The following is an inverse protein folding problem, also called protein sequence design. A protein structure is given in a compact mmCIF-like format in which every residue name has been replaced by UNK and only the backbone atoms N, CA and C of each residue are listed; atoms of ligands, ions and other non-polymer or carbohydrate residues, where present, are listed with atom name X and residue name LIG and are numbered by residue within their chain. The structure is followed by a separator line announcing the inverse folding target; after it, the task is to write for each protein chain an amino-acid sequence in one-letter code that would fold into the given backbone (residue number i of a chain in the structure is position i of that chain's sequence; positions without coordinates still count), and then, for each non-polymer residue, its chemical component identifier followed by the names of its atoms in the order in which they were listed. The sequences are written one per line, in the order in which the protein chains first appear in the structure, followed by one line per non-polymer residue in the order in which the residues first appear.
data_IF_638130436084
#
_entry.id   IF_638130436084
#
_cell.length_a   1.000
_cell.length_b   1.000
_cell.length_c   1.000
_cell.angle_alpha   90.00
_cell.angle_beta   90.00
_cell.angle_gamma   90.00
#
_symmetry.space_group_name_H-M   'P 1'
#
loop_
_entity.id
_entity.type
_entity.pdbx_description
1 polymer ?
#
# COMPACT_ATOMS: atom_id res chain seq x y z
N UNK A 1 -33.41 -10.78 2.40
CA UNK A 1 -32.04 -10.31 0.86
C UNK A 1 -31.39 -11.80 1.15
N UNK A 2 -31.38 -12.27 0.31
CA UNK A 2 -30.18 -13.82 0.07
C UNK A 2 -28.88 -13.27 0.41
N UNK A 3 -28.10 -13.44 1.44
CA UNK A 3 -27.35 -13.60 1.71
C UNK A 3 -26.46 -14.97 1.03
N UNK A 4 -25.91 -14.69 -0.23
CA UNK A 4 -25.41 -15.66 -0.97
C UNK A 4 -24.45 -16.20 -0.01
N UNK A 5 -24.39 -17.32 1.03
CA UNK A 5 -23.89 -18.25 1.36
C UNK A 5 -22.50 -18.57 0.53
N UNK A 6 -20.64 -18.34 1.08
CA UNK A 6 -19.75 -18.35 0.45
C UNK A 6 -20.21 -19.84 -0.52
N UNK A 7 -19.76 -19.78 -1.51
CA UNK A 7 -19.50 -20.80 -2.19
C UNK A 7 -18.06 -21.55 -1.86
N UNK A 8 -18.00 -23.21 -1.39
CA UNK A 8 -17.09 -24.06 -0.64
C UNK A 8 -15.88 -23.25 -1.81
N UNK A 9 -14.41 -23.62 -1.26
CA UNK A 9 -13.59 -22.79 -2.02
C UNK A 9 -12.01 -22.87 -1.39
N UNK A 10 -11.00 -23.20 -2.33
CA UNK A 10 -9.26 -23.26 -2.13
C UNK A 10 -8.69 -22.34 -2.03
N UNK A 11 -8.10 -21.64 -0.77
CA UNK A 11 -6.95 -20.65 -0.99
C UNK A 11 -5.40 -20.62 -1.20
N UNK A 12 -4.89 -20.72 -2.33
CA UNK A 12 -3.37 -21.33 -2.20
C UNK A 12 -2.69 -20.28 -2.14
N UNK A 13 -1.79 -20.26 -1.41
CA UNK A 13 -0.88 -19.08 -0.83
C UNK A 13 0.23 -18.81 -1.70
N UNK A 14 0.53 -17.55 -1.99
CA UNK A 14 1.89 -17.73 -3.16
C UNK A 14 2.70 -16.74 -1.88
N UNK A 15 2.35 -15.46 -1.80
CA UNK A 15 3.48 -14.80 -0.68
C UNK A 15 2.26 -13.64 0.09
N UNK A 16 3.17 -12.98 1.04
CA UNK A 16 2.30 -12.51 2.35
C UNK A 16 2.47 -10.81 1.53
N UNK A 17 1.77 -10.18 1.70
CA UNK A 17 1.83 -8.68 1.26
C UNK A 17 1.85 -7.63 2.22
N UNK A 18 1.44 -7.91 3.59
CA UNK A 18 1.38 -6.99 4.68
C UNK A 18 0.58 -7.79 5.89
N UNK A 19 1.66 -7.17 6.68
CA UNK A 19 0.91 -8.20 8.33
C UNK A 19 0.59 -6.75 9.42
N UNK A 20 -0.54 -6.92 10.14
CA UNK A 20 -0.88 -5.58 10.86
C UNK A 20 -1.79 -6.39 12.48
N UNK A 21 -1.98 -5.67 13.18
CA UNK A 21 -2.43 -6.30 14.44
C UNK A 21 -3.89 -6.81 13.92
N UNK A 22 -4.99 -6.59 13.16
CA UNK A 22 -5.96 -7.33 12.48
C UNK A 22 -6.18 -8.00 11.66
N UNK A 23 -4.93 -8.35 11.08
CA UNK A 23 -5.08 -9.24 10.05
C UNK A 23 -3.52 -9.00 9.00
N UNK A 24 -3.89 -10.34 8.41
CA UNK A 24 -2.43 -10.88 7.70
C UNK A 24 -2.73 -10.72 6.20
N UNK A 25 -2.54 -10.24 5.48
CA UNK A 25 -2.59 -9.87 3.62
C UNK A 25 -1.68 -10.75 2.73
N UNK A 26 -2.30 -11.53 2.63
CA UNK A 26 -1.78 -12.88 1.53
C UNK A 26 -2.16 -12.64 0.00
N UNK A 27 -1.23 -12.85 -1.04
CA UNK A 27 -1.99 -12.90 -2.35
C UNK A 27 -1.96 -14.55 -3.38
N UNK A 28 -2.55 -14.79 -3.72
CA UNK A 28 -2.63 -16.24 -3.94
C UNK A 28 -3.88 -16.09 -4.97
N UNK A 29 -3.92 -17.71 -5.48
CA UNK A 29 -4.63 -18.03 -5.97
C UNK A 29 -6.36 -18.78 -5.25
N UNK A 30 -7.40 -18.10 -5.77
CA UNK A 30 -8.61 -18.59 -5.39
C UNK A 30 -9.18 -20.07 -6.27
N UNK A 31 -9.45 -21.05 -5.75
CA UNK A 31 -9.86 -22.24 -6.62
C UNK A 31 -11.26 -22.39 -6.13
N UNK A 32 -12.18 -22.28 -6.79
CA UNK A 32 -13.75 -21.85 -7.01
C UNK A 32 -14.26 -23.65 -6.96
N UNK A 33 -15.44 -24.03 -6.60
CA UNK A 33 -16.07 -25.46 -6.33
C UNK A 33 -15.64 -26.55 -7.85
N UNK A 34 -15.87 -25.32 -9.22
CA UNK A 34 -15.83 -26.24 -10.24
C UNK A 34 -14.00 -26.12 -10.34
N UNK A 35 -13.22 -25.85 -9.80
CA UNK A 35 -11.81 -26.05 -10.10
C UNK A 35 -11.16 -24.63 -10.81
N UNK A 36 -12.08 -23.90 -11.25
CA UNK A 36 -11.30 -22.69 -11.66
C UNK A 36 -10.78 -21.59 -10.81
N UNK A 37 -9.57 -21.54 -11.14
CA UNK A 37 -8.34 -20.28 -10.57
C UNK A 37 -8.32 -18.93 -10.76
N UNK A 38 -8.79 -18.14 -9.81
CA UNK A 38 -8.64 -16.70 -10.12
C UNK A 38 -7.84 -16.15 -8.93
N UNK A 39 -6.93 -14.83 -9.38
CA UNK A 39 -5.85 -14.56 -8.59
C UNK A 39 -6.70 -13.44 -7.25
N UNK A 40 -6.34 -13.94 -6.44
CA UNK A 40 -7.09 -13.15 -5.22
C UNK A 40 -6.12 -12.95 -3.98
N UNK A 41 -6.53 -12.02 -3.26
CA UNK A 41 -6.04 -11.58 -1.78
C UNK A 41 -7.01 -12.20 -0.92
N UNK A 42 -6.21 -12.82 0.02
CA UNK A 42 -6.99 -13.14 1.28
C UNK A 42 -6.18 -12.47 2.61
N UNK A 43 -7.15 -11.93 3.35
CA UNK A 43 -7.15 -11.27 4.48
C UNK A 43 -7.30 -12.32 5.63
N UNK A 44 -6.71 -12.43 6.02
CA UNK A 44 -6.36 -13.82 7.09
C UNK A 44 -6.59 -13.28 8.56
N UNK A 45 -7.08 -13.18 9.48
CA UNK A 45 -7.57 -13.15 10.85
C UNK A 45 -7.42 -13.98 11.76
N UNK A 46 -7.67 -15.38 11.55
CA UNK A 46 -7.69 -16.38 11.67
C UNK A 46 -6.94 -16.18 13.08
N UNK A 47 -5.20 -15.71 12.75
CA UNK A 47 -4.40 -15.96 13.63
C UNK A 47 -3.70 -14.97 14.83
N UNK A 48 -5.08 -13.73 14.83
CA UNK A 48 -4.84 -12.40 15.19
C UNK A 48 -5.46 -12.78 17.06
N UNK A 49 -4.84 -12.45 17.98
CA UNK A 49 -5.19 -12.64 18.93
C UNK A 49 -6.25 -12.29 19.45
N UNK A 50 -6.43 -13.15 20.69
CA UNK A 50 -8.02 -13.64 20.36
C UNK A 50 -8.92 -12.60 21.05
N UNK A 51 -8.28 -11.16 21.74
CA UNK A 51 -9.29 -10.15 21.98
C UNK A 51 -9.51 -9.24 21.14
N UNK A 52 -8.59 -9.18 20.04
CA UNK A 52 -8.54 -8.32 18.67
C UNK A 52 -9.86 -9.54 17.48
N UNK A 53 -9.90 -10.58 17.93
CA UNK A 53 -10.94 -10.98 16.95
C UNK A 53 -12.36 -10.41 16.39
N UNK A 54 -12.88 -10.52 17.25
CA UNK A 54 -14.11 -9.99 17.17
C UNK A 54 -14.16 -8.15 16.75
N UNK A 55 -13.32 -7.61 16.87
CA UNK A 55 -12.83 -6.65 15.70
C UNK A 55 -12.43 -6.54 14.67
N UNK A 56 -11.56 -7.44 14.39
CA UNK A 56 -10.86 -7.82 12.71
C UNK A 56 -12.20 -8.71 11.95
N UNK A 57 -12.79 -9.39 12.85
CA UNK A 57 -14.16 -9.91 12.19
C UNK A 57 -15.52 -9.01 11.68
N UNK A 58 -15.27 -8.30 12.78
CA UNK A 58 -16.77 -7.50 12.26
C UNK A 58 -15.57 -6.24 10.79
N UNK A 59 -14.71 -5.96 11.07
CA UNK A 59 -14.16 -5.35 9.73
C UNK A 59 -14.34 -5.89 8.56
N UNK A 60 -13.78 -7.55 8.89
CA UNK A 60 -13.61 -8.03 7.31
C UNK A 60 -15.33 -8.34 6.99
N UNK A 61 -16.34 -8.09 7.97
CA UNK A 61 -17.52 -8.62 7.46
C UNK A 61 -18.34 -7.33 6.81
N UNK A 62 -17.64 -6.28 7.42
CA UNK A 62 -17.95 -4.64 6.83
C UNK A 62 -17.26 -4.48 5.68
N UNK A 63 -15.96 -4.80 5.24
CA UNK A 63 -15.05 -4.78 4.18
C UNK A 63 -15.73 -5.71 3.10
N UNK A 64 -16.35 -6.95 3.56
CA UNK A 64 -17.27 -8.02 2.30
C UNK A 64 -18.39 -7.43 2.25
N UNK A 65 -19.53 -6.68 3.38
CA UNK A 65 -21.01 -5.90 3.00
C UNK A 65 -20.10 -4.57 1.93
N UNK A 66 -19.64 -3.91 2.17
CA UNK A 66 -19.24 -2.71 0.80
C UNK A 66 -18.65 -3.38 0.15
N UNK A 67 -17.72 -3.86 -0.48
CA UNK A 67 -17.02 -4.82 -1.71
C UNK A 67 -18.71 -5.55 -2.78
N UNK A 68 -19.44 -6.29 -1.92
CA UNK A 68 -20.59 -6.89 -2.50
C UNK A 68 -21.28 -6.59 -3.06
N UNK A 69 -21.68 -4.74 -2.24
CA UNK A 69 -22.65 -3.41 -2.81
C UNK A 69 -21.97 -2.57 -3.89
N UNK A 70 -20.77 -2.90 -3.96
CA UNK A 70 -20.01 -2.03 -4.75
C UNK A 70 -19.52 -2.84 -6.31
N UNK A 71 -19.49 -4.33 -6.35
CA UNK A 71 -19.57 -5.23 -7.34
C UNK A 71 -19.75 -4.80 -8.67
N UNK A 72 -19.60 -5.01 -9.85
CA UNK A 72 -19.80 -4.76 -11.23
C UNK A 72 -19.62 -3.24 -11.86
N UNK A 73 -18.94 -2.60 -10.71
CA UNK A 73 -18.51 -1.06 -11.03
C UNK A 73 -17.46 -0.90 -12.24
N UNK A 74 -16.50 -1.77 -11.78
CA UNK A 74 -14.86 -1.72 -13.18
C UNK A 74 -13.88 -1.59 -11.62
N UNK A 75 -14.39 -0.82 -10.82
CA UNK A 75 -13.29 0.52 -10.13
C UNK A 75 -13.39 -0.27 -8.54
N UNK A 76 -13.45 -2.00 -8.58
CA UNK A 76 -13.68 -2.43 -7.08
C UNK A 76 -13.16 -4.06 -7.13
N UNK A 77 -13.14 -4.85 -6.43
CA UNK A 77 -12.57 -6.05 -6.44
C UNK A 77 -14.19 -7.04 -6.20
N UNK A 78 -14.25 -7.89 -6.59
CA UNK A 78 -15.46 -9.22 -6.35
C UNK A 78 -14.96 -9.33 -5.13
N UNK A 79 -16.11 -10.16 -3.80
CA UNK A 79 -15.60 -11.19 -2.69
C UNK A 79 -16.18 -12.33 -3.33
N UNK A 80 -14.46 -13.20 -3.24
CA UNK A 80 -15.07 -14.56 -3.61
C UNK A 80 -15.40 -15.80 -2.59
N UNK A 81 -14.78 -14.95 -1.25
CA UNK A 81 -15.20 -15.83 0.34
C UNK A 81 -15.57 -15.00 1.36
N UNK A 82 -16.44 -15.09 2.25
CA UNK A 82 -16.22 -14.33 3.53
C UNK A 82 -16.17 -16.11 4.90
N UNK A 83 -15.62 -16.17 4.96
CA UNK A 83 -15.61 -17.19 6.15
C UNK A 83 -15.17 -17.05 7.75
N UNK A 84 -15.33 -17.80 8.69
CA UNK A 84 -14.63 -17.38 9.76
C UNK A 84 -13.18 -17.61 9.98
N UNK A 85 -12.11 -16.20 10.54
CA UNK A 85 -11.23 -16.44 10.44
C UNK A 85 -10.43 -15.70 8.81
N UNK A 86 -11.28 -15.50 7.40
CA UNK A 86 -11.03 -14.76 6.69
C UNK A 86 -11.70 -14.20 5.89
N UNK A 87 -11.56 -13.19 4.99
CA UNK A 87 -12.09 -12.72 3.41
C UNK A 87 -11.43 -13.03 2.41
N UNK A 88 -11.76 -13.48 1.52
CA UNK A 88 -10.76 -13.15 -0.08
C UNK A 88 -11.67 -12.37 -0.36
N UNK A 89 -10.75 -11.90 -1.57
CA UNK A 89 -11.88 -11.21 -2.62
C UNK A 89 -10.55 -11.27 -3.82
N UNK A 90 -11.12 -10.57 -5.31
CA UNK A 90 -10.26 -10.49 -6.45
C UNK A 90 -9.05 -9.77 -5.99
N UNK A 91 -8.38 -10.08 -6.90
CA UNK A 91 -6.97 -9.50 -7.01
C UNK A 91 -6.85 -8.44 -8.10
N UNK A 92 -6.40 -7.34 -7.98
CA UNK A 92 -6.22 -6.35 -9.32
C UNK A 92 -4.87 -6.20 -9.48
N UNK A 93 -3.91 -6.57 -10.79
CA UNK A 93 -2.55 -6.16 -10.78
C UNK A 93 -2.74 -4.56 -11.09
N UNK A 94 -1.96 -4.36 -10.62
CA UNK A 94 -1.66 -2.40 -10.50
C UNK A 94 -0.82 -2.41 -9.54
N UNK A 95 -0.10 -0.95 -9.76
CA UNK A 95 0.60 -0.07 -8.49
C UNK A 95 -0.43 0.59 -7.66
N UNK A 96 0.36 0.61 -6.52
CA UNK A 96 -0.40 1.58 -4.92
C UNK A 96 -0.14 2.93 -5.56
N UNK A 97 -1.05 4.26 -5.58
CA UNK A 97 -1.08 5.20 -6.12
C UNK A 97 0.23 6.36 -5.77
N UNK A 98 1.04 6.00 -4.19
CA UNK A 98 1.78 6.54 -4.20
C UNK A 98 3.48 5.91 -4.61
N UNK A 99 2.97 4.99 -4.73
CA UNK A 99 4.48 4.27 -5.88
C UNK A 99 4.31 4.95 -7.22
N UNK A 100 3.06 4.51 -8.30
CA UNK A 100 2.41 4.39 -9.34
C UNK A 100 2.81 6.31 -9.87
N UNK A 101 2.74 7.49 -9.20
CA UNK A 101 2.48 8.73 -8.90
C UNK A 101 2.64 9.15 -10.42
N UNK A 102 1.20 9.19 -10.82
CA UNK A 102 0.81 9.25 -12.36
C UNK A 102 0.51 11.07 -11.97
N UNK A 103 2.14 11.64 -12.27
CA UNK A 103 2.31 12.96 -12.86
C UNK A 103 1.27 12.75 -13.98
N UNK A 104 0.83 14.12 -14.00
CA UNK A 104 0.04 14.42 -15.22
C UNK A 104 -1.04 13.72 -16.12
N UNK A 105 -1.34 12.56 -15.65
CA UNK A 105 -2.52 11.55 -16.04
C UNK A 105 -3.76 12.29 -15.56
N UNK A 106 -4.38 12.66 -16.04
CA UNK A 106 -5.75 13.07 -15.85
C UNK A 106 -6.85 12.22 -16.33
N UNK A 107 -6.41 11.25 -16.84
CA UNK A 107 -7.61 9.84 -17.05
C UNK A 107 -7.48 9.39 -15.93
N UNK A 108 -6.58 8.75 -15.22
CA UNK A 108 -6.71 8.30 -14.38
C UNK A 108 -7.87 8.93 -13.14
N UNK A 109 -7.39 10.16 -12.76
CA UNK A 109 -8.41 10.96 -11.66
C UNK A 109 -9.85 11.20 -12.25
N UNK A 110 -9.73 10.94 -13.54
CA UNK A 110 -11.34 11.34 -13.99
C UNK A 110 -11.85 9.40 -13.76
N UNK A 111 -10.65 8.53 -14.16
CA UNK A 111 -11.64 7.23 -13.64
C UNK A 111 -11.52 6.96 -12.54
N UNK A 112 -10.46 7.58 -11.23
CA UNK A 112 -11.14 7.90 -9.97
C UNK A 112 -12.27 7.94 -9.34
N UNK A 113 -12.51 9.61 -9.87
CA UNK A 113 -13.68 10.12 -10.08
C UNK A 113 -14.89 9.08 -10.37
N UNK A 114 -14.91 8.31 -11.59
CA UNK A 114 -15.49 7.52 -11.57
C UNK A 114 -16.39 6.51 -10.59
N UNK A 115 -15.41 5.62 -10.28
CA UNK A 115 -15.33 4.57 -9.17
C UNK A 115 -15.73 5.20 -7.76
N UNK A 116 -15.55 6.57 -7.19
CA UNK A 116 -16.05 7.38 -6.33
C UNK A 116 -17.49 7.48 -6.55
N UNK A 117 -17.72 8.31 -7.63
CA UNK A 117 -19.32 7.98 -7.81
C UNK A 117 -19.85 7.13 -7.99
N UNK A 118 -19.34 5.75 -8.71
CA UNK A 118 -20.09 4.77 -8.19
C UNK A 118 -20.49 4.15 -7.27
N UNK A 119 -19.58 3.84 -6.27
CA UNK A 119 -19.55 3.32 -4.65
C UNK A 119 -20.29 4.22 -4.10
N UNK A 120 -20.49 6.29 -4.09
CA UNK A 120 -21.64 6.85 -3.72
C UNK A 120 -22.84 6.67 -4.29
N UNK A 121 -23.10 6.08 -5.03
CA UNK A 121 -24.95 6.32 -5.85
C UNK A 121 -25.36 4.83 -5.57
N UNK A 122 -24.77 4.30 -4.66
CA UNK A 122 -24.84 2.82 -3.96
C UNK A 122 -24.39 2.94 -2.42
N UNK A 123 -24.38 3.95 -1.98
CA UNK A 123 -24.85 4.88 -0.72
C UNK A 123 -23.40 4.38 0.18
N UNK A 124 -22.35 3.67 -0.35
CA UNK A 124 -21.12 3.61 0.33
C UNK A 124 -20.51 4.55 0.39
N UNK A 125 -19.86 5.35 1.65
CA UNK A 125 -19.19 5.79 1.88
C UNK A 125 -17.29 5.44 2.33
N UNK A 126 -16.48 5.58 1.76
CA UNK A 126 -14.79 5.06 2.05
C UNK A 126 -14.53 5.05 3.39
N UNK A 127 -14.57 6.39 3.48
CA UNK A 127 -14.09 7.24 4.96
C UNK A 127 -12.06 6.60 5.18
N UNK A 128 -11.73 6.71 4.07
CA UNK A 128 -10.15 5.99 4.66
C UNK A 128 -9.34 6.91 3.41
N UNK A 129 -10.02 7.11 1.75
CA UNK A 129 -9.32 7.61 1.02
C UNK A 129 -8.35 8.32 1.12
N UNK A 130 -8.23 9.05 2.51
CA UNK A 130 -6.55 9.91 2.73
C UNK A 130 -5.57 9.41 2.51
N UNK A 131 -5.36 8.23 2.54
CA UNK A 131 -4.36 6.92 2.46
C UNK A 131 -4.28 6.90 0.80
N UNK A 132 -2.98 7.49 0.29
CA UNK A 132 -2.86 6.88 -1.38
C UNK A 132 -2.80 6.09 -1.45
N UNK A 133 -2.42 4.85 -0.69
CA UNK A 133 -2.44 3.42 -0.79
C UNK A 133 -3.48 2.78 -1.46
N UNK A 134 -5.12 3.33 -0.21
CA UNK A 134 -5.75 2.65 -0.80
C UNK A 134 -6.93 2.93 -2.65
N UNK A 135 -5.89 3.42 -2.91
CA UNK A 135 -6.29 3.72 -4.53
C UNK A 135 -5.13 2.95 -5.67
N UNK A 136 -5.24 1.95 -6.31
CA UNK A 136 -4.70 1.25 -7.37
C UNK A 136 -4.82 2.16 -8.64
N UNK A 137 -3.62 2.07 -9.06
CA UNK A 137 -3.14 1.76 -10.64
C UNK A 137 -2.97 0.65 -11.41
N UNK A 138 -4.30 0.48 -11.92
CA UNK A 138 -4.10 -0.78 -12.49
C UNK A 138 -3.68 -0.58 -14.05
N UNK A 139 -3.44 -2.02 -14.44
CA UNK A 139 -2.52 -2.23 -15.64
C UNK A 139 -3.35 -1.50 -17.03
N UNK A 140 -4.48 -1.34 -17.20
CA UNK A 140 -5.32 -0.39 -17.89
C UNK A 140 -5.59 0.57 -17.68
N UNK A 141 -4.54 1.16 -17.14
CA UNK A 141 -4.66 2.76 -16.37
C UNK A 141 -6.11 3.19 -15.45
N UNK A 142 -6.59 2.55 -15.36
CA UNK A 142 -8.06 2.65 -14.78
C UNK A 142 -7.40 2.29 -12.93
N UNK A 143 -8.45 3.77 -12.02
CA UNK A 143 -8.03 3.79 -11.06
C UNK A 143 -9.53 2.47 -10.06
N UNK A 144 -8.94 1.58 -9.04
CA UNK A 144 -9.31 1.06 -8.40
C UNK A 144 -9.12 1.32 -6.77
N UNK A 145 -10.55 0.92 -6.01
CA UNK A 145 -10.91 1.00 -5.10
C UNK A 145 -9.78 0.29 -3.95
N UNK A 146 -9.33 0.35 -3.14
CA UNK A 146 -8.96 -0.63 -2.44
C UNK A 146 -9.28 -0.38 -0.82
N UNK A 147 -9.30 -1.59 0.22
CA UNK A 147 -9.31 -1.49 1.54
C UNK A 147 -10.79 -0.79 1.73
N UNK A 148 -11.94 -1.70 1.99
CA UNK A 148 -13.30 -1.42 2.60
C UNK A 148 -13.39 -1.35 3.99
N UNK A 149 -12.38 -1.72 4.97
CA UNK A 149 -12.38 -2.01 6.73
C UNK A 149 -12.83 -0.58 7.04
N UNK A 150 -12.79 0.18 7.14
CA UNK A 150 -13.44 1.26 7.45
C UNK A 150 -14.77 2.33 6.72
N UNK A 151 -15.49 1.38 5.71
CA UNK A 151 -16.16 1.87 4.65
C UNK A 151 -17.69 1.72 5.46
N UNK A 152 -18.71 2.86 5.05
CA UNK A 152 -20.02 2.55 5.91
C UNK A 152 -20.93 2.33 4.27
N UNK A 153 -21.40 1.31 4.83
CA UNK A 153 -22.96 1.44 3.75
C UNK A 153 -24.07 1.95 4.84
N UNK A 154 -24.48 3.04 4.37
CA UNK A 154 -25.73 4.32 4.42
C UNK A 154 -26.99 3.32 3.50
N UNK A 155 -27.85 3.18 4.56
CA UNK A 155 -29.62 3.19 4.12
C UNK A 155 -30.29 4.22 3.46
N UNK A 156 -29.91 5.60 3.31
CA UNK A 156 -30.02 6.54 2.26
C UNK A 156 -29.01 7.22 2.84
N UNK A 157 -29.66 8.39 2.02
CA UNK A 157 -28.83 9.21 1.63
C UNK A 157 -28.87 10.81 2.41
N UNK A 158 -28.62 10.49 3.89
CA UNK A 158 -28.86 11.27 5.07
C UNK A 158 -27.78 12.34 4.83
N UNK A 159 -27.55 13.38 5.78
CA UNK A 159 -26.89 14.22 5.90
C UNK A 159 -25.33 13.29 6.20
N UNK A 160 -25.52 12.36 7.11
CA UNK A 160 -24.34 12.38 7.42
C UNK A 160 -23.28 11.41 6.60
N UNK A 161 -24.37 10.86 5.71
CA UNK A 161 -23.79 10.10 4.69
C UNK A 161 -23.36 11.19 3.39
N UNK A 162 -23.88 12.03 3.35
CA UNK A 162 -23.55 13.69 2.48
C UNK A 162 -21.80 14.09 2.84
N UNK A 163 -21.82 13.93 3.95
CA UNK A 163 -20.71 14.81 4.61
C UNK A 163 -19.24 14.00 4.49
N UNK A 164 -19.95 12.38 4.84
CA UNK A 164 -18.85 11.68 4.58
C UNK A 164 -17.90 11.26 2.91
N UNK A 165 -19.29 11.35 2.02
CA UNK A 165 -19.17 11.23 0.87
C UNK A 165 -18.21 12.32 0.78
N UNK A 166 -18.73 13.71 0.57
CA UNK A 166 -17.72 14.83 0.51
C UNK A 166 -16.15 15.13 1.21
N UNK A 167 -16.20 14.53 2.06
CA UNK A 167 -14.87 14.08 2.65
C UNK A 167 -13.90 12.52 1.55
N UNK A 168 -14.47 11.95 1.42
CA UNK A 168 -13.82 11.39 0.16
C UNK A 168 -13.66 12.01 -1.04
N UNK A 169 -14.51 12.73 -1.33
CA UNK A 169 -14.01 13.52 -2.68
C UNK A 169 -13.36 14.61 -2.39
N UNK A 170 -13.06 15.04 -1.32
CA UNK A 170 -12.06 16.04 -1.14
C UNK A 170 -10.34 15.38 -0.69
N UNK A 171 -10.71 14.29 -0.43
CA UNK A 171 -9.25 13.35 -0.12
C UNK A 171 -8.62 12.83 -1.90
N UNK A 172 -9.77 12.44 -2.73
CA UNK A 172 -9.37 12.12 -3.86
C UNK A 172 -8.88 13.19 -4.34
N UNK A 173 -9.44 14.64 -4.37
CA UNK A 173 -8.87 15.85 -4.71
C UNK A 173 -7.52 16.59 -4.15
N UNK A 174 -7.25 15.79 -2.99
CA UNK A 174 -5.87 16.03 -2.16
C UNK A 174 -5.01 15.87 -3.17
N UNK A 175 -5.33 14.33 -3.73
CA UNK A 175 -4.35 13.40 -4.39
C UNK A 175 -4.51 14.01 -5.77
N UNK A 176 -5.41 14.34 -6.14
CA UNK A 176 -5.27 14.84 -7.60
C UNK A 176 -4.60 16.38 -7.65
N UNK A 177 -4.43 17.16 -6.51
CA UNK A 177 -3.75 18.51 -6.55
C UNK A 177 -2.28 17.99 -6.45
N UNK A 178 -1.87 16.76 -5.75
CA UNK A 178 -0.38 16.58 -5.67
C UNK A 178 0.44 15.78 -6.87
N UNK A 179 -0.86 15.26 -8.13
CA UNK A 179 -0.44 14.75 -9.14
C UNK A 179 -0.35 15.85 -10.53
N UNK A 180 -1.54 16.16 -10.74
CA UNK A 180 -2.04 17.06 -11.44
C UNK A 180 -2.48 18.27 -11.32
N UNK A 181 -2.11 19.50 -10.49
CA UNK A 181 -2.42 20.85 -10.03
C UNK A 181 -2.46 21.09 -10.75
N UNK A 182 -2.47 21.13 -12.41
CA UNK A 182 -2.69 22.25 -13.62
C UNK A 182 -4.22 22.00 -13.74
N UNK A 183 -4.39 20.76 -13.91
CA UNK A 183 -6.08 20.18 -14.28
C UNK A 183 -6.84 20.24 -13.29
N UNK A 184 -6.75 21.44 -11.94
CA UNK A 184 -7.63 21.03 -10.94
C UNK A 184 -8.97 21.95 -11.26
N UNK A 185 -9.48 22.12 -11.69
CA UNK A 185 -11.01 22.94 -12.10
C UNK A 185 -11.31 23.84 -10.91
N UNK A 186 -11.94 25.30 -10.98
CA UNK A 186 -12.49 26.14 -10.32
C UNK A 186 -13.67 25.73 -9.04
N UNK A 187 -14.23 24.91 -9.95
CA UNK A 187 -14.74 24.10 -8.75
C UNK A 187 -14.40 22.99 -7.27
N UNK A 188 -13.23 22.20 -7.98
CA UNK A 188 -12.37 21.38 -7.03
C UNK A 188 -11.18 22.48 -6.46
N UNK A 189 -10.69 23.23 -6.76
CA UNK A 189 -10.19 24.37 -5.87
C UNK A 189 -10.42 24.78 -4.80
N UNK A 190 -12.40 25.10 -4.78
CA UNK A 190 -13.12 25.94 -3.85
C UNK A 190 -13.32 24.75 -2.94
N UNK A 191 -13.63 23.17 -3.49
CA UNK A 191 -13.42 22.31 -2.36
C UNK A 191 -13.03 22.19 -1.82
N UNK A 192 -11.39 22.28 -2.19
CA UNK A 192 -9.98 22.39 -1.58
C UNK A 192 -9.37 23.06 -0.77
N UNK A 193 -9.94 24.03 -0.75
CA UNK A 193 -9.86 25.42 0.20
C UNK A 193 -10.77 25.63 1.48
N UNK A 194 -12.06 24.84 1.40
CA UNK A 194 -13.31 24.99 2.29
C UNK A 194 -12.35 24.42 3.55
N UNK A 195 -11.94 24.38 4.81
CA UNK A 195 -11.71 23.81 5.47
C UNK A 195 -12.83 22.73 6.28
N UNK A 196 -12.44 21.55 6.26
CA UNK A 196 -13.82 20.64 6.81
C UNK A 196 -13.83 20.96 8.49
N UNK A 197 -15.17 21.11 8.85
CA UNK A 197 -15.51 21.43 9.98
C UNK A 197 -15.32 20.03 10.94
N UNK A 198 -16.06 19.08 10.30
CA UNK A 198 -15.56 17.67 10.58
C UNK A 198 -14.00 17.20 10.83
N UNK A 199 -13.53 17.76 10.58
CA UNK A 199 -11.62 17.40 10.86
C UNK A 199 -11.09 18.47 12.01
N UNK A 200 -11.98 19.62 11.92
CA UNK A 200 -11.69 20.59 13.33
C UNK A 200 -12.50 19.86 14.70
N UNK A 201 -13.18 19.15 14.70
CA UNK A 201 -13.95 18.56 15.68
C UNK A 201 -13.19 17.04 16.09
N UNK A 202 -13.24 16.77 15.21
CA UNK A 202 -12.62 14.97 14.92
C UNK A 202 -10.77 14.78 15.98
N UNK A 203 -10.27 16.49 15.18
CA UNK A 203 -8.44 17.07 15.80
C UNK A 203 -8.88 17.36 17.47
N UNK A 204 -10.11 17.84 17.35
CA UNK A 204 -10.21 18.35 19.12
C UNK A 204 -10.79 16.70 20.01
N UNK A 205 -11.29 16.15 19.38
CA UNK A 205 -11.90 14.87 20.16
C UNK A 205 -11.75 13.73 20.01
N UNK A 206 -11.73 12.87 18.57
CA UNK A 206 -11.52 11.97 18.61
C UNK A 206 -10.10 11.31 18.15
N UNK A 207 -9.44 12.69 17.94
CA UNK A 207 -7.56 12.07 17.60
C UNK A 207 -7.26 11.85 18.83
N UNK A 208 -7.47 12.29 20.21
CA UNK A 208 -6.67 11.72 21.26
C UNK A 208 -7.36 10.44 21.78
N UNK A 209 -8.73 9.82 21.94
CA UNK A 209 -9.16 8.69 21.96
C UNK A 209 -8.61 7.64 21.07
N UNK A 210 -8.38 7.93 19.61
CA UNK A 210 -7.75 7.50 18.71
C UNK A 210 -6.15 7.14 18.73
N UNK A 211 -5.64 8.20 19.53
CA UNK A 211 -3.91 8.05 19.38
C UNK A 211 -4.16 7.68 21.11
N UNK A 212 -4.62 7.13 21.66
CA UNK A 212 -4.33 6.40 22.97
C UNK A 212 -4.50 5.07 23.00
N UNK A 213 -6.04 4.68 22.09
CA UNK A 213 -6.01 3.35 21.56
C UNK A 213 -5.19 2.62 20.79
N UNK A 214 -4.54 3.68 19.59
CA UNK A 214 -3.86 3.06 18.66
C UNK A 214 -2.53 2.98 19.60
N UNK A 215 -1.83 3.93 20.00
CA UNK A 215 -0.39 4.00 20.71
C UNK A 215 -0.70 3.28 21.74
N UNK A 216 -1.21 3.09 22.98
CA UNK A 216 -1.28 2.51 24.29
C UNK A 216 -1.86 1.16 24.46
N UNK A 217 -3.24 1.25 23.90
CA UNK A 217 -3.75 -0.19 23.80
C UNK A 217 -3.38 -1.32 22.85
N UNK A 218 -2.83 -0.99 21.49
CA UNK A 218 -3.04 -1.25 20.57
C UNK A 218 -1.11 -1.70 19.47
N UNK A 219 -0.56 -1.05 20.38
CA UNK A 219 0.67 -0.39 19.59
C UNK A 219 0.78 -0.55 18.15
N UNK A 220 -0.15 0.41 17.52
CA UNK A 220 -0.83 0.44 16.06
C UNK A 220 0.17 1.46 16.09
N UNK A 221 0.76 1.68 14.55
CA UNK A 221 1.96 2.94 14.36
C UNK A 221 0.48 3.36 12.60
N UNK A 222 -0.25 4.20 11.95
CA UNK A 222 -0.71 4.61 11.06
C UNK A 222 0.40 5.30 10.50
N UNK A 223 1.52 4.40 9.93
CA UNK A 223 2.43 4.91 8.87
C UNK A 223 1.97 4.57 7.30
N UNK A 224 1.98 5.42 6.83
CA UNK A 224 0.99 5.69 5.52
C UNK A 224 1.77 4.42 4.62
N UNK A 225 1.90 3.27 4.29
CA UNK A 225 2.30 2.44 3.84
C UNK A 225 4.17 2.45 3.85
N UNK A 226 4.33 3.50 5.14
CA UNK A 226 5.93 2.97 4.89
C UNK A 226 6.00 2.41 6.47
N UNK A 227 7.52 1.58 6.82
CA UNK A 227 7.63 1.54 8.21
C UNK A 227 7.76 2.98 9.14
N UNK A 228 7.76 2.92 10.66
CA UNK A 228 7.98 4.34 11.01
C UNK A 228 9.85 4.65 10.97
N UNK A 229 10.45 3.36 10.91
CA UNK A 229 11.51 3.23 10.72
C UNK A 229 12.31 4.15 9.30
N UNK A 230 11.52 3.89 8.57
CA UNK A 230 12.04 4.24 7.14
C UNK A 230 11.74 5.58 7.24
N UNK A 231 10.86 6.36 7.80
CA UNK A 231 10.66 7.44 7.41
C UNK A 231 11.39 8.83 7.94
N UNK A 232 11.82 8.03 9.59
CA UNK A 232 12.45 8.71 11.02
C UNK A 232 14.21 8.02 10.35
N UNK A 233 14.42 7.11 10.08
CA UNK A 233 15.46 6.79 10.23
C UNK A 233 16.42 6.73 8.38
N UNK A 234 15.54 6.05 7.74
CA UNK A 234 16.02 5.73 6.37
C UNK A 234 16.71 6.82 5.67
N UNK A 235 16.56 8.16 5.96
CA UNK A 235 17.10 9.34 5.32
C UNK A 235 18.63 9.25 5.76
N UNK A 236 18.50 9.04 7.26
CA UNK A 236 19.87 9.37 7.88
C UNK A 236 21.11 8.18 7.50
N UNK A 237 20.18 7.28 7.70
CA UNK A 237 21.01 6.13 7.13
C UNK A 237 21.74 5.87 5.92
N UNK A 238 20.67 6.39 4.81
CA UNK A 238 21.31 6.69 3.26
C UNK A 238 22.30 7.66 3.25
N UNK A 239 22.24 9.24 4.13
CA UNK A 239 23.21 10.07 3.92
C UNK A 239 24.58 9.24 4.69
N UNK A 240 24.54 8.59 5.86
CA UNK A 240 25.62 8.07 6.21
C UNK A 240 26.21 7.32 5.26
N UNK A 241 25.57 6.21 4.49
CA UNK A 241 26.19 5.25 3.21
C UNK A 241 26.66 6.29 2.35
N UNK A 242 26.23 7.20 2.02
CA UNK A 242 26.77 8.21 0.65
C UNK A 242 28.05 8.82 1.42
N UNK A 243 28.06 8.67 2.53
CA UNK A 243 29.82 9.35 2.88
C UNK A 243 30.64 8.66 3.06
N UNK A 244 30.51 6.67 3.22
CA UNK A 244 31.79 5.80 3.29
C UNK A 244 32.49 6.20 1.83
N UNK A 245 33.46 5.63 1.93
CA UNK A 245 34.40 5.74 0.89
C UNK A 245 34.01 4.66 0.16
N UNK A 246 34.09 5.00 -1.52
CA UNK A 246 33.96 4.06 -2.70
C UNK A 246 32.34 4.33 -2.75
N UNK A 247 31.48 4.82 -1.65
CA UNK A 247 30.37 4.80 -2.43
C UNK A 247 29.74 6.20 -3.16
N UNK A 248 28.85 5.90 -4.21
CA UNK A 248 28.76 6.93 -5.29
C UNK A 248 27.09 7.46 -5.30
N UNK A 249 26.30 6.46 -4.54
CA UNK A 249 24.76 7.04 -3.72
C UNK A 249 24.52 5.64 -3.37
N UNK A 250 23.28 6.10 -1.82
CA UNK A 250 22.81 5.25 -1.26
C UNK A 250 21.21 5.45 -1.33
N UNK A 251 20.30 4.45 -1.49
CA UNK A 251 19.18 4.70 -1.09
C UNK A 251 18.34 3.59 -0.53
N UNK A 252 17.31 4.14 0.56
CA UNK A 252 16.98 2.94 1.08
C UNK A 252 15.80 3.00 1.01
N UNK A 253 15.21 1.73 0.73
CA UNK A 253 13.56 1.24 0.77
C UNK A 253 12.99 0.76 1.93
N UNK A 254 11.46 0.36 2.25
CA UNK A 254 11.39 -0.76 3.34
C UNK A 254 10.27 -1.72 2.82
N UNK A 255 10.64 -2.64 3.39
CA UNK A 255 9.86 -3.73 3.35
C UNK A 255 9.09 -4.52 4.21
N UNK A 256 8.34 -5.41 4.28
CA UNK A 256 7.30 -6.35 5.30
C UNK A 256 8.44 -6.64 5.62
N UNK A 257 8.65 -7.25 7.48
CA UNK A 257 9.29 -8.08 7.87
C UNK A 257 8.48 -9.37 8.28
N UNK A 258 8.66 -10.50 8.97
CA UNK A 258 8.35 -11.23 9.86
C UNK A 258 7.94 -10.88 11.33
N UNK A 259 6.51 -10.80 11.84
CA UNK A 259 6.24 -10.49 13.12
C UNK A 259 5.80 -8.60 13.62
N UNK A 260 4.78 -8.16 12.35
CA UNK A 260 4.45 -7.21 11.82
C UNK A 260 5.33 -5.54 12.29
N UNK A 261 6.91 -5.72 11.50
CA UNK A 261 7.50 -4.51 11.40
C UNK A 261 7.97 -4.75 10.40
N UNK A 262 8.31 -3.57 10.10
CA UNK A 262 8.78 -2.76 8.57
C UNK A 262 10.71 -3.14 8.56
N UNK A 263 11.30 -3.68 7.68
CA UNK A 263 12.83 -4.09 8.02
C UNK A 263 12.75 -2.75 6.76
N UNK A 264 14.38 -2.47 6.65
CA UNK A 264 15.20 -1.03 5.65
C UNK A 264 15.64 -2.09 4.62
N UNK A 265 15.73 -1.90 3.19
CA UNK A 265 17.01 -2.42 2.43
C UNK A 265 17.40 -1.09 1.91
N UNK A 266 18.71 -1.29 2.13
CA UNK A 266 19.52 -0.22 1.53
C UNK A 266 20.01 -0.50 0.24
N UNK A 267 20.09 0.06 -1.12
CA UNK A 267 20.78 0.02 -2.43
C UNK A 267 21.82 0.95 -2.14
N UNK A 268 23.10 0.34 -2.72
CA UNK A 268 24.45 1.18 -2.34
C UNK A 268 24.99 1.09 -3.93
N UNK A 269 25.31 2.43 -4.25
CA UNK A 269 25.75 2.69 -5.65
C UNK A 269 27.48 2.38 -5.67
N UNK A 270 27.96 1.41 -5.64
CA UNK A 270 29.53 1.91 -6.03
C UNK A 270 30.19 0.79 -7.67
N UNK A 271 31.20 2.04 -7.49
CA UNK A 271 32.18 1.61 -9.07
C UNK A 271 33.03 0.75 -9.03
N UNK A 272 33.45 0.07 -7.62
CA UNK A 272 34.66 -1.02 -7.18
C UNK A 272 33.85 -1.92 -6.43
N UNK A 273 35.09 -2.66 -6.11
CA UNK A 273 35.04 -3.91 -4.74
C UNK A 273 34.90 -3.41 -3.51
N UNK A 274 33.63 -2.91 -3.27
CA UNK A 274 32.85 -2.31 -1.99
C UNK A 274 32.44 -3.90 -1.14
N UNK A 275 32.78 -3.27 0.56
CA UNK A 275 32.51 -4.80 1.60
C UNK A 275 31.65 -4.38 1.95
N UNK A 276 30.17 -5.24 2.18
CA UNK A 276 29.03 -4.97 3.07
C UNK A 276 29.33 -4.75 4.63
N UNK A 277 30.30 -5.60 4.93
CA UNK A 277 31.27 -5.68 6.47
C UNK A 277 31.46 -4.29 6.61
N UNK A 278 32.37 -3.89 5.84
CA UNK A 278 33.49 -2.16 6.18
C UNK A 278 31.65 -1.50 6.05
N UNK A 279 30.53 -0.87 5.21
CA UNK A 279 29.46 -0.34 5.44
C UNK A 279 28.71 -0.16 6.64
N UNK A 280 28.66 -1.75 6.88
CA UNK A 280 27.93 -2.24 8.68
C UNK A 280 28.53 -1.34 9.30
N UNK A 281 30.48 -1.71 9.66
CA UNK A 281 30.88 -0.96 10.71
C UNK A 281 30.87 0.65 10.62
N UNK A 282 30.90 1.20 8.90
CA UNK A 282 30.97 2.67 9.07
C UNK A 282 29.42 3.39 9.72
N UNK A 283 28.27 2.67 9.43
CA UNK A 283 26.96 2.86 9.75
C UNK A 283 27.03 2.98 11.60
N UNK A 284 27.50 1.54 12.27
CA UNK A 284 27.94 1.56 13.21
C UNK A 284 28.56 2.07 14.10
N UNK A 285 29.52 2.87 13.67
CA UNK A 285 30.42 3.98 14.27
C UNK A 285 29.81 5.32 14.18
N UNK A 286 29.16 5.55 12.56
CA UNK A 286 28.45 7.24 12.74
C UNK A 286 27.14 7.31 13.12
N UNK A 287 26.63 6.14 13.17
CA UNK A 287 25.09 6.59 13.90
C UNK A 287 24.67 4.79 14.76
N UNK A 288 25.64 5.19 15.76
CA UNK A 288 25.69 4.32 17.07
C UNK A 288 23.84 3.87 17.92
N UNK A 289 23.20 5.18 17.32
CA UNK A 289 21.59 4.77 17.72
C UNK A 289 20.85 4.48 17.36
N UNK A 290 21.60 3.71 15.64
CA UNK A 290 20.17 3.20 14.86
C UNK A 290 21.02 2.03 14.40
N UNK A 291 19.68 1.02 14.12
CA UNK A 291 20.25 -0.53 13.85
C UNK A 291 20.54 -0.46 12.32
N UNK A 292 21.09 -0.90 11.90
CA UNK A 292 21.92 -1.04 10.31
C UNK A 292 20.80 -1.97 9.97
N UNK A 293 19.99 -1.77 8.62
CA UNK A 293 19.38 -2.20 7.72
C UNK A 293 19.31 -3.32 7.65
N UNK A 294 18.47 -4.96 7.46
CA UNK A 294 18.19 -5.82 7.23
C UNK A 294 19.07 -6.32 6.60
N UNK A 295 19.06 -5.63 5.06
CA UNK A 295 19.42 -5.73 3.28
C UNK A 295 20.39 -4.59 3.45
N UNK A 296 21.92 -4.74 2.75
CA UNK A 296 22.51 -3.84 2.13
C UNK A 296 22.43 -4.52 0.93
N UNK A 297 22.37 -4.01 -0.40
CA UNK A 297 22.98 -4.31 -1.87
C UNK A 297 23.48 -3.42 -2.73
N UNK A 298 24.55 -3.99 -2.20
CA UNK A 298 25.73 -3.07 -3.29
C UNK A 298 25.46 -3.19 -4.98
N UNK A 299 25.61 -2.62 -5.32
CA UNK A 299 25.10 -1.92 -6.93
C UNK A 299 26.00 -1.78 -7.66
N UNK A 300 25.92 -1.82 -9.22
CA UNK A 300 27.02 -0.85 -10.03
C UNK A 300 26.00 0.30 -10.04
N UNK A 301 24.93 0.48 -10.54
CA UNK A 301 24.31 1.83 -11.12
C UNK A 301 22.69 1.55 -10.07
N UNK A 302 22.10 2.98 -9.79
CA UNK A 302 20.70 3.15 -9.39
C UNK A 302 20.04 3.57 -10.40
N UNK A 303 19.01 3.06 -10.41
CA UNK A 303 17.71 3.32 -11.56
C UNK A 303 18.06 5.20 -11.42
N UNK A 304 17.59 5.69 -11.71
CA UNK A 304 17.48 7.50 -11.97
C UNK A 304 16.98 8.25 -13.18
N UNK A 305 15.87 9.08 -12.80
CA UNK A 305 15.18 9.81 -13.37
C UNK A 305 16.15 10.68 -14.72
N UNK A 306 15.25 11.15 -15.60
CA UNK A 306 15.88 12.23 -16.15
C UNK A 306 16.85 13.75 -15.65
N UNK A 307 16.32 13.74 -14.56
CA UNK A 307 16.44 15.00 -13.73
C UNK A 307 18.37 14.14 -13.24
N UNK A 308 18.33 12.59 -13.17
CA UNK A 308 19.45 12.25 -12.23
C UNK A 308 18.97 11.98 -11.23
N UNK A 309 17.76 11.80 -10.70
CA UNK A 309 17.36 11.44 -9.20
C UNK A 309 16.58 9.78 -9.30
N UNK A 310 17.07 9.36 -7.97
CA UNK A 310 17.14 7.68 -7.69
C UNK A 310 15.38 7.40 -7.69
N UNK A 311 14.99 6.58 -8.24
CA UNK A 311 13.57 6.35 -8.43
C UNK A 311 13.57 5.70 -7.72
N UNK A 312 12.86 5.78 -6.74
CA UNK A 312 12.29 5.02 -5.17
C UNK A 312 11.05 4.30 -5.60
N UNK A 313 10.09 4.81 -6.37
CA UNK A 313 9.45 3.64 -7.30
C UNK A 313 9.41 2.38 -7.05
N UNK A 314 10.58 1.96 -8.18
CA UNK A 314 11.41 1.09 -9.24
C UNK A 314 11.80 0.47 -7.84
N UNK A 315 12.81 0.89 -6.90
CA UNK A 315 13.31 0.47 -5.78
C UNK A 315 12.52 -0.05 -5.07
N UNK A 316 11.48 0.83 -4.47
CA UNK A 316 10.40 -0.32 -3.45
C UNK A 316 9.60 -0.91 -4.32
N UNK A 317 9.17 -1.35 -5.29
CA UNK A 317 9.14 -2.51 -5.90
C UNK A 317 9.53 -3.88 -6.17
N UNK A 318 11.07 -3.61 -5.78
CA UNK A 318 11.61 -4.34 -5.54
C UNK A 318 12.24 -5.20 -4.31
N UNK A 319 12.16 -4.08 -3.31
CA UNK A 319 12.45 -4.27 -1.88
C UNK A 319 10.93 -4.84 -1.44
N UNK A 320 9.84 -4.42 -1.61
CA UNK A 320 8.43 -5.33 -1.51
C UNK A 320 8.16 -6.40 -2.71
N UNK A 321 9.38 -7.03 -2.97
CA UNK A 321 9.17 -8.14 -3.81
C UNK A 321 7.62 -8.14 -4.36
N UNK A 322 7.66 -7.18 -5.09
CA UNK A 322 6.71 -6.77 -5.93
C UNK A 322 6.87 -6.65 -7.45
N UNK A 323 7.78 -7.49 -7.92
CA UNK A 323 8.44 -7.12 -9.48
C UNK A 323 7.84 -7.25 -10.51
N UNK A 324 6.61 -8.17 -10.42
CA UNK A 324 5.25 -8.24 -11.56
C UNK A 324 5.09 -6.55 -11.85
N UNK A 325 4.79 -5.93 -10.54
CA UNK A 325 4.59 -4.82 -10.90
C UNK A 325 4.95 -3.04 -11.57
N UNK A 326 6.56 -4.30 -11.35
CA UNK A 326 7.88 -2.72 -12.58
C UNK A 326 7.20 -2.68 -13.61
N UNK A 327 6.34 -3.35 -14.32
CA UNK A 327 6.06 -3.51 -15.83
C UNK A 327 4.69 -2.64 -15.82
N UNK A 328 4.46 -2.24 -15.07
CA UNK A 328 3.63 -0.94 -15.18
C UNK A 328 4.08 0.37 -15.26
N UNK A 329 5.06 0.53 -14.70
CA UNK A 329 5.91 2.06 -14.46
C UNK A 329 6.81 2.14 -15.62
N UNK A 330 6.85 3.36 -16.01
CA UNK A 330 7.38 3.75 -17.33
C UNK A 330 9.12 4.16 -16.89
N UNK A 331 9.66 3.48 -18.05
CA UNK A 331 11.04 3.15 -18.11
C UNK A 331 11.77 2.80 -19.29
N UNK A 332 13.25 3.68 -18.82
CA UNK A 332 14.14 3.44 -20.30
C UNK A 332 14.80 1.82 -20.53
N UNK A 333 15.21 1.23 -21.80
CA UNK A 333 16.09 0.46 -21.71
C UNK A 333 17.75 0.15 -20.90
N UNK A 334 17.73 1.50 -20.85
CA UNK A 334 18.89 1.74 -19.62
C UNK A 334 18.70 1.35 -18.20
N UNK A 335 17.44 1.50 -17.92
CA UNK A 335 16.72 1.84 -16.68
C UNK A 335 16.48 0.14 -16.49
N UNK A 336 15.91 -0.55 -17.81
CA UNK A 336 15.58 -1.67 -17.00
C UNK A 336 16.52 -2.63 -17.05
N UNK A 337 18.16 -2.30 -18.00
CA UNK A 337 19.45 -3.12 -17.58
C UNK A 337 19.39 -3.09 -16.34
N UNK A 338 19.77 -1.69 -15.75
CA UNK A 338 20.07 -1.69 -14.54
C UNK A 338 19.31 -2.46 -13.62
N UNK A 339 17.69 -2.19 -13.58
CA UNK A 339 16.90 -3.02 -13.12
C UNK A 339 17.27 -4.86 -12.90
N UNK A 340 17.31 -5.06 -13.74
CA UNK A 340 17.66 -7.09 -14.25
C UNK A 340 19.02 -7.09 -13.45
N UNK A 341 20.01 -6.41 -13.02
CA UNK A 341 20.62 -6.56 -12.29
C UNK A 341 20.48 -6.53 -10.81
N UNK A 342 19.86 -5.70 -10.59
CA UNK A 342 19.54 -5.27 -9.17
C UNK A 342 18.16 -6.53 -8.51
N UNK A 343 17.57 -6.68 -9.76
CA UNK A 343 16.17 -8.23 -9.27
C UNK A 343 17.43 -9.36 -9.31
N UNK A 344 18.34 -9.27 -10.22
CA UNK A 344 18.65 -10.70 -10.05
C UNK A 344 19.60 -11.38 -8.69
N UNK A 345 20.27 -9.91 -8.27
CA UNK A 345 20.65 -10.57 -7.15
C UNK A 345 20.22 -9.98 -5.45
N UNK A 346 18.61 -9.72 -5.66
CA UNK A 346 18.37 -9.16 -4.48
C UNK A 346 17.74 -10.07 -3.65
N UNK A 347 17.79 -9.52 -2.44
CA UNK A 347 18.07 -9.84 -0.57
C UNK A 347 17.01 -10.45 -0.35
N UNK A 348 15.64 -10.07 -0.72
CA UNK A 348 14.46 -10.29 0.00
C UNK A 348 13.66 -11.67 -0.78
N UNK A 349 14.39 -12.89 -0.74
CA UNK A 349 13.57 -13.71 -0.79
C UNK A 349 12.78 -14.69 -0.36
N UNK A 350 12.90 -14.00 0.94
CA UNK A 350 12.30 -14.92 2.08
C UNK A 350 10.70 -14.79 2.27
N UNK A 351 10.03 -14.31 1.43
CA UNK A 351 8.34 -13.35 1.56
C UNK A 351 7.94 -14.50 0.86
N UNK A 352 8.03 -15.32 -0.31
CA UNK A 352 7.38 -16.36 -1.03
C UNK A 352 7.54 -17.51 -0.27
N UNK A 353 6.33 -18.78 0.37
CA UNK A 353 6.71 -19.69 0.67
C UNK A 353 7.05 -20.44 -0.24
N UNK A 354 8.63 -21.07 -0.05
CA UNK A 354 9.26 -22.11 -1.28
C UNK A 354 8.33 -22.75 -0.83
N UNK A 355 7.77 -23.27 -2.04
CA UNK A 355 7.72 -24.94 -2.43
C UNK A 355 8.86 -25.65 -2.56
N UNK A 356 8.60 -26.52 -1.78
CA UNK A 356 9.75 -27.76 -1.99
C UNK A 356 9.39 -27.90 -3.50
N UNK A 357 10.85 -28.07 -4.07
CA UNK A 357 11.02 -28.90 -5.37
C UNK A 357 10.11 -29.94 -5.37
#
# INVERSE_FOLDING_TARGET
MNERTSAPGRFELDSVLKRDIFSTIERGMWHDDAGQAFPAVRRNYAEVAWWVKPLARHFAHREARALRRAEGGGHTVPVYALEEGHLVRGFVDGVPLQIARPYGDVAYFASARRGLREIHRRRIAHNDLAKPQNWLYAADGRAVLMDFQLAVCFNRRSKLFRIAAYEDIRHLLKQKRSYCRDALTASERRILARKSLFNRIWMNTGKRVYNFVTRRLLNYHDTEGRGPRAMEQGPRIAATLAEAQGVRAAHVADFPTAGHSFGLYAFVESGGSLDEQALRTHLATSLPDVLAPEHIQIVDALPRDDRGEVRDDLLRLIALNQIDQLALLPRTPEQQIVLNAIIRDRRNLSDRVRRGI
#
